data_IF_874402364734
#
_entry.id   IF_874402364734
#
_cell.length_a   1.000
_cell.length_b   1.000
_cell.length_c   1.000
_cell.angle_alpha   90.00
_cell.angle_beta   90.00
_cell.angle_gamma   90.00
#
_symmetry.space_group_name_H-M   'P 1'
#
loop_
_entity.id
_entity.type
_entity.pdbx_description
1 polymer ?
#
# COMPACT_ATOMS: atom_id res chain seq x y z
N UNK A 1 19.19 -2.70 0.48
CA UNK A 1 18.06 -2.51 0.14
C UNK A 1 17.57 -4.18 -0.55
N UNK A 2 16.94 -4.35 -0.16
CA UNK A 2 16.24 -5.70 -0.93
C UNK A 2 15.84 -5.30 -2.39
N UNK A 3 15.96 -6.07 -3.42
CA UNK A 3 15.89 -6.06 -5.13
C UNK A 3 14.54 -6.43 -5.10
N UNK A 4 13.48 -5.41 -5.62
CA UNK A 4 12.22 -5.22 -5.29
C UNK A 4 12.32 -4.53 -6.56
N UNK A 5 11.32 -4.56 -7.63
CA UNK A 5 10.80 -4.01 -8.78
C UNK A 5 10.61 -2.52 -8.27
N UNK A 6 10.89 -1.73 -9.07
CA UNK A 6 10.42 0.09 -8.77
C UNK A 6 9.85 0.54 -9.53
N UNK A 7 8.63 0.77 -8.94
CA UNK A 7 7.58 1.58 -9.52
C UNK A 7 7.76 2.48 -10.61
N UNK A 8 6.78 2.40 -11.68
CA UNK A 8 6.96 3.49 -12.56
C UNK A 8 5.62 4.12 -12.95
N UNK A 9 4.58 3.32 -12.42
CA UNK A 9 3.24 3.69 -12.59
C UNK A 9 2.02 3.39 -11.74
N UNK A 10 1.36 3.46 -10.81
CA UNK A 10 -0.24 3.49 -10.35
C UNK A 10 -0.98 3.19 -11.36
N UNK A 11 -1.80 1.47 -11.50
CA UNK A 11 -2.50 1.42 -11.72
C UNK A 11 -4.14 1.61 -11.60
N UNK A 12 -3.74 0.90 -10.10
CA UNK A 12 -5.30 0.55 -9.58
C UNK A 12 -4.60 0.24 -7.50
N UNK A 13 -5.42 0.88 -6.71
CA UNK A 13 -5.84 1.01 -5.52
C UNK A 13 -7.24 0.75 -4.99
N UNK A 14 -6.94 -0.56 -3.78
CA UNK A 14 -8.52 -0.54 -3.42
C UNK A 14 -8.49 -1.10 -1.80
N UNK A 15 -9.44 -1.03 -0.87
CA UNK A 15 -9.69 -1.60 0.10
C UNK A 15 -10.17 -3.28 0.13
N UNK A 16 -9.58 -3.96 0.53
CA UNK A 16 -9.58 -5.26 0.23
C UNK A 16 -11.24 -5.31 1.69
N UNK A 17 -12.21 -6.27 1.35
CA UNK A 17 -13.37 -6.42 2.37
C UNK A 17 -13.39 -7.33 3.22
N UNK A 18 -12.28 -7.67 3.76
CA UNK A 18 -11.80 -8.03 5.16
C UNK A 18 -11.48 -7.14 6.44
N UNK A 19 -12.43 -5.90 6.27
CA UNK A 19 -12.20 -5.08 7.25
C UNK A 19 -10.91 -4.25 7.54
N UNK A 20 -10.49 -3.71 6.32
CA UNK A 20 -9.33 -2.49 5.98
C UNK A 20 -8.24 -2.86 5.46
N UNK A 21 -7.34 -4.32 4.96
CA UNK A 21 -6.43 -4.45 4.24
C UNK A 21 -6.54 -3.68 2.71
N UNK A 22 -5.44 -3.01 2.66
CA UNK A 22 -5.06 -2.14 1.17
C UNK A 22 -4.41 -3.28 0.38
N UNK A 23 -4.83 -3.11 -0.91
CA UNK A 23 -4.01 -3.45 -1.86
C UNK A 23 -4.11 -2.59 -3.41
N UNK A 24 -2.94 -2.55 -3.92
CA UNK A 24 -2.27 -1.57 -4.69
C UNK A 24 -1.98 -2.20 -6.12
N UNK A 25 -2.04 -1.97 -6.95
CA UNK A 25 -1.43 -2.68 -8.49
C UNK A 25 -0.20 -1.44 -9.44
N UNK A 26 0.40 -2.39 -9.55
CA UNK A 26 1.54 -0.92 -9.92
C UNK A 26 2.28 -1.34 -11.36
N UNK A 27 3.05 -0.84 -11.96
CA UNK A 27 3.93 -1.20 -13.64
C UNK A 27 5.08 -1.07 -12.88
N UNK A 28 5.84 -1.64 -13.79
CA UNK A 28 7.20 -1.71 -13.83
C UNK A 28 7.95 -1.93 -14.87
N UNK A 29 9.33 -1.00 -15.16
CA UNK A 29 9.62 -1.33 -16.75
C UNK A 29 9.89 -2.55 -16.56
N UNK A 30 10.34 -3.76 -16.35
CA UNK A 30 11.33 -4.88 -16.41
C UNK A 30 10.53 -6.13 -15.42
N UNK A 31 9.53 -5.80 -14.97
CA UNK A 31 8.81 -6.92 -14.54
C UNK A 31 7.37 -6.99 -14.42
N UNK A 32 6.38 -6.53 -15.35
CA UNK A 32 5.36 -6.41 -15.57
C UNK A 32 4.82 -5.66 -14.71
N UNK A 33 3.81 -6.35 -13.93
CA UNK A 33 2.39 -5.48 -12.84
C UNK A 33 2.58 -6.13 -11.88
N UNK A 34 2.75 -5.61 -10.92
CA UNK A 34 3.16 -5.93 -9.32
C UNK A 34 2.23 -5.43 -8.51
N UNK A 35 2.11 -6.76 -7.47
CA UNK A 35 0.96 -6.20 -6.67
C UNK A 35 1.40 -5.70 -4.83
N UNK A 36 0.73 -4.63 -4.53
CA UNK A 36 1.01 -4.91 -3.06
C UNK A 36 0.24 -5.00 -2.34
N UNK A 37 0.27 -5.18 -1.44
CA UNK A 37 -0.72 -6.05 -0.46
C UNK A 37 -0.44 -5.47 1.16
N UNK A 38 -1.30 -4.46 1.75
CA UNK A 38 -0.74 -4.25 3.23
C UNK A 38 -2.25 -4.31 3.65
N UNK A 39 -1.88 -5.31 4.52
CA UNK A 39 -2.65 -6.79 5.40
C UNK A 39 -3.10 -5.79 6.81
N UNK A 40 -4.44 -5.65 6.63
CA UNK A 40 -4.46 -5.03 8.18
C UNK A 40 -4.00 -6.14 9.59
N UNK A 41 -3.76 -5.25 10.61
CA UNK A 41 -3.69 -6.33 11.79
C UNK A 41 -4.71 -5.96 12.95
N UNK A 42 -5.43 -7.33 13.51
CA UNK A 42 -6.33 -6.83 14.33
C UNK A 42 -6.08 -7.75 15.31
N UNK A 43 -6.43 -7.06 16.85
CA UNK A 43 -6.36 -7.34 17.98
C UNK A 43 -7.71 -9.23 18.18
N UNK A 44 -7.92 -9.27 19.46
CA UNK A 44 -8.78 -10.56 19.66
C UNK A 44 -9.65 -9.65 19.60
N UNK A 45 -10.44 -8.95 20.06
CA UNK A 45 -11.80 -8.06 19.65
C UNK A 45 -11.99 -7.92 18.07
N UNK A 46 -11.16 -8.24 16.88
CA UNK A 46 -11.30 -8.22 15.51
C UNK A 46 -11.01 -6.31 15.77
N UNK A 47 -10.52 -5.60 16.49
CA UNK A 47 -9.82 -4.34 15.97
C UNK A 47 -9.11 -3.65 15.38
N UNK A 48 -9.06 -3.16 14.62
CA UNK A 48 -7.90 -2.75 13.63
C UNK A 48 -6.85 -1.98 14.33
N UNK A 49 -5.44 -2.40 14.53
CA UNK A 49 -4.66 -2.05 15.65
C UNK A 49 -3.13 -1.66 14.73
N UNK A 50 -2.76 -1.80 13.67
CA UNK A 50 -2.61 -1.31 12.41
C UNK A 50 -2.30 -2.29 11.23
N UNK A 51 -0.91 -2.42 10.71
CA UNK A 51 -1.10 -2.80 9.40
C UNK A 51 0.45 -3.89 9.59
N UNK A 52 0.07 -5.38 9.12
CA UNK A 52 1.75 -6.14 9.39
C UNK A 52 2.66 -5.11 7.94
N UNK A 53 4.00 -5.82 8.02
CA UNK A 53 4.72 -5.41 7.06
C UNK A 53 4.00 -5.79 5.37
N UNK A 54 3.97 -5.10 4.53
CA UNK A 54 3.23 -5.43 3.25
C UNK A 54 3.91 -6.57 2.12
N UNK A 55 3.29 -7.04 1.87
CA UNK A 55 3.70 -8.29 0.75
C UNK A 55 3.47 -7.78 -0.38
N UNK A 56 4.65 -8.09 -1.05
CA UNK A 56 4.60 -7.32 -2.53
C UNK A 56 4.91 -8.63 -3.50
N UNK A 57 3.88 -9.11 -4.41
CA UNK A 57 3.91 -10.16 -5.44
C UNK A 57 4.07 -9.57 -6.85
N UNK A 58 5.21 -10.52 -7.35
CA UNK A 58 5.82 -10.04 -8.68
C UNK A 58 5.59 -10.61 -9.77
N UNK A 59 4.62 -10.32 -10.71
CA UNK A 59 3.91 -10.69 -11.79
C UNK A 59 4.94 -11.44 -12.61
N UNK A 60 5.67 -11.32 -13.37
CA UNK A 60 6.78 -11.81 -13.72
C UNK A 60 7.10 -13.23 -14.03
N UNK A 61 7.57 -12.93 -12.26
CA UNK A 61 8.79 -13.85 -11.62
C UNK A 61 7.40 -14.48 -10.96
N UNK A 62 6.00 -14.66 -10.68
CA UNK A 62 5.18 -15.34 -9.24
C UNK A 62 5.92 -14.81 -8.17
N UNK A 63 6.89 -14.29 -8.08
CA UNK A 63 7.53 -14.23 -7.11
C UNK A 63 6.72 -13.42 -5.77
N UNK A 64 6.56 -14.10 -4.36
CA UNK A 64 5.87 -13.24 -3.12
C UNK A 64 6.98 -13.12 -2.53
N UNK A 65 7.36 -11.58 -1.81
CA UNK A 65 7.87 -11.11 -1.02
C UNK A 65 7.13 -10.48 0.11
N UNK A 66 7.79 -10.72 1.71
CA UNK A 66 7.56 -9.42 2.37
C UNK A 66 8.82 -8.66 2.31
N UNK A 67 8.19 -7.60 2.33
CA UNK A 67 9.11 -6.44 2.68
C UNK A 67 8.93 -5.90 4.16
N UNK A 68 10.40 -5.24 4.33
CA UNK A 68 10.45 -4.77 5.58
C UNK A 68 9.96 -3.21 5.46
N UNK A 69 9.65 -2.59 6.71
CA UNK A 69 8.74 -0.99 7.01
C UNK A 69 10.23 -0.40 5.91
N UNK A 70 11.30 -0.09 6.04
CA UNK A 70 12.28 0.07 5.18
C UNK A 70 11.93 0.61 4.07
N UNK A 71 11.55 -0.42 3.50
CA UNK A 71 11.91 -0.77 2.19
C UNK A 71 10.33 -0.59 1.58
N UNK A 72 9.11 -0.51 2.24
CA UNK A 72 7.76 0.14 2.27
C UNK A 72 8.02 1.47 2.11
N UNK A 73 8.45 2.21 2.88
CA UNK A 73 9.06 3.43 3.03
C UNK A 73 9.64 4.25 1.96
N UNK A 74 10.42 3.41 1.53
CA UNK A 74 10.73 3.95 -0.02
C UNK A 74 9.80 3.52 -1.32
N UNK A 75 9.44 2.69 -1.11
CA UNK A 75 8.71 2.80 -2.27
C UNK A 75 7.15 3.93 -2.12
N UNK A 76 6.62 4.17 -0.92
CA UNK A 76 5.81 5.04 -0.60
C UNK A 76 6.37 5.98 -1.18
N UNK A 77 7.59 6.26 -0.99
CA UNK A 77 8.02 7.59 -1.51
C UNK A 77 8.02 7.57 -3.17
N UNK A 78 8.29 6.76 -3.49
CA UNK A 78 8.08 6.57 -5.07
C UNK A 78 6.62 6.41 -5.76
N UNK A 79 5.68 5.99 -4.98
CA UNK A 79 3.68 6.36 -5.19
C UNK A 79 3.90 7.93 -5.11
N UNK A 80 4.31 8.31 -4.04
CA UNK A 80 3.54 10.00 -3.08
C UNK A 80 4.06 10.94 -4.98
N UNK A 81 5.53 10.64 -5.88
CA UNK A 81 5.61 11.26 -6.82
C UNK A 81 5.02 10.53 -8.12
N UNK A 82 4.17 9.35 -8.16
CA UNK A 82 3.97 8.66 -9.19
C UNK A 82 2.58 9.23 -9.17
N UNK A 83 1.66 9.56 -8.12
CA UNK A 83 -0.10 9.88 -7.96
C UNK A 83 -0.55 10.51 -8.87
N UNK A 84 -1.10 10.36 -9.39
CA UNK A 84 -1.92 11.29 -10.46
C UNK A 84 -3.50 11.34 -10.65
N UNK A 85 -4.24 12.17 -10.70
CA UNK A 85 -6.45 11.81 -10.40
C UNK A 85 -6.34 10.90 -11.90
N UNK A 86 -5.63 10.48 -12.78
CA UNK A 86 -5.96 9.69 -13.45
C UNK A 86 -5.89 7.78 -13.36
N UNK A 87 -5.71 7.53 -11.86
CA UNK A 87 -5.99 6.12 -11.18
C UNK A 87 -7.09 6.49 -10.94
N UNK A 88 -7.73 5.25 -11.76
CA UNK A 88 -9.50 5.16 -12.10
C UNK A 88 -10.11 5.14 -10.88
N UNK A 89 -11.65 5.02 -10.86
CA UNK A 89 -12.29 5.47 -9.65
C UNK A 89 -12.02 4.82 -8.69
N UNK A 90 -11.93 5.82 -7.36
CA UNK A 90 -11.68 5.20 -6.10
C UNK A 90 -10.28 5.29 -5.76
N UNK A 91 -9.68 4.65 -6.61
CA UNK A 91 -8.29 4.47 -6.91
C UNK A 91 -7.15 5.70 -6.19
N UNK A 92 -7.23 6.71 -6.58
CA UNK A 92 -5.89 7.77 -6.47
C UNK A 92 -6.59 7.98 -4.88
N UNK A 93 -7.74 8.25 -4.14
CA UNK A 93 -8.01 7.85 -2.29
C UNK A 93 -7.16 6.69 -2.00
N UNK A 94 -7.42 5.58 -2.17
CA UNK A 94 -7.06 4.62 -1.48
C UNK A 94 -5.56 4.25 -2.05
N UNK A 95 -4.84 5.07 -3.16
CA UNK A 95 -3.45 5.17 -3.08
C UNK A 95 -3.13 5.83 -2.16
N UNK A 96 -3.57 7.06 -1.83
CA UNK A 96 -3.40 8.12 -0.59
C UNK A 96 -3.10 7.21 0.33
N UNK A 97 -4.08 7.10 0.88
CA UNK A 97 -4.26 6.36 2.12
C UNK A 97 -3.65 5.07 2.32
N UNK A 98 -3.49 4.18 1.42
CA UNK A 98 -1.88 3.31 1.52
C UNK A 98 -0.63 3.61 1.62
N UNK A 99 -0.08 4.82 0.75
CA UNK A 99 1.15 5.05 1.15
C UNK A 99 1.33 5.61 2.48
N UNK A 100 0.12 6.59 2.72
CA UNK A 100 0.21 7.39 4.37
C UNK A 100 0.49 6.19 5.55
N UNK A 101 0.14 4.85 5.13
CA UNK A 101 0.16 3.86 6.26
C UNK A 101 1.63 3.53 5.97
N UNK A 102 2.29 3.00 4.40
CA UNK A 102 3.84 3.05 3.88
C UNK A 102 4.57 4.08 4.70
N UNK A 103 4.37 5.21 5.09
CA UNK A 103 5.62 6.13 5.51
C UNK A 103 5.39 6.01 7.20
N UNK A 104 3.69 5.77 7.15
CA UNK A 104 3.54 5.66 8.76
C UNK A 104 4.03 4.24 9.36
N UNK A 105 4.66 3.55 8.37
CA UNK A 105 5.16 1.88 9.14
C UNK A 105 4.32 1.33 9.86
N UNK A 106 3.09 0.98 9.34
CA UNK A 106 2.05 0.17 8.99
C UNK A 106 1.38 0.90 10.73
N UNK A 107 1.14 1.95 11.72
CA UNK A 107 0.62 2.83 12.31
C UNK A 107 -0.54 3.14 11.57
N UNK A 108 -1.07 3.04 13.15
CA UNK A 108 -3.18 4.13 12.62
C UNK A 108 -2.82 4.98 13.43
N UNK A 109 -1.62 6.05 13.02
CA UNK A 109 -1.50 7.48 13.50
C UNK A 109 -3.62 7.89 13.38
N UNK A 110 -3.70 7.73 15.02
CA UNK A 110 -4.96 8.30 15.45
C UNK A 110 -5.42 9.64 15.28
N UNK A 111 -4.61 10.34 14.84
CA UNK A 111 -3.80 11.70 14.83
C UNK A 111 -4.79 12.39 13.67
N UNK A 112 -4.93 11.93 12.37
CA UNK A 112 -5.51 11.88 11.42
C UNK A 112 -6.61 11.44 10.63
N UNK A 113 -7.20 11.07 11.71
CA UNK A 113 -8.72 10.48 11.37
C UNK A 113 -9.45 11.23 12.73
N UNK A 114 -9.52 12.33 12.80
CA UNK A 114 -10.14 13.33 13.37
C UNK A 114 -10.86 14.44 12.43
N UNK A 115 -11.50 14.09 11.18
CA UNK A 115 -12.12 14.89 10.83
C UNK A 115 -13.41 14.60 11.61
N UNK A 116 -13.43 16.33 12.18
CA UNK A 116 -14.54 17.21 13.06
C UNK A 116 -15.64 16.84 12.40
N UNK A 117 -16.70 16.04 12.81
CA UNK A 117 -18.03 15.68 12.56
C UNK A 117 -18.63 17.30 13.22
N UNK A 118 -18.82 18.74 12.69
CA UNK A 118 -19.69 19.24 12.87
C UNK A 118 -20.96 18.95 12.25
#
# INVERSE_FOLDING_TARGET
MANFPIPDSIQYADIIRDGGSYWMAYTTANDGICELELQVRKNHNYDRIGYWPPTLWIGKSQKKLQLNWGDAEYLAARFSMLLHPDIGWGGTKRAKEMIAYLEAKGTLDTTQCKCDDG
#
